data_IF_245777536402
#
_entry.id   IF_245777536402
#
_cell.length_a   1.000
_cell.length_b   1.000
_cell.length_c   1.000
_cell.angle_alpha   90.00
_cell.angle_beta   90.00
_cell.angle_gamma   90.00
#
_symmetry.space_group_name_H-M   'P 1'
#
loop_
_entity.id
_entity.type
_entity.pdbx_description
1 polymer ?
#
# COMPACT_ATOMS: atom_id res chain seq x y z
N UNK A 1 -1.10 14.54 4.97
CA UNK A 1 -0.13 13.21 3.80
C UNK A 1 0.82 13.66 3.20
N UNK A 2 1.25 15.01 3.05
CA UNK A 2 2.53 15.27 2.07
C UNK A 2 3.81 14.93 2.61
N UNK A 3 4.32 15.27 3.88
CA UNK A 3 5.14 14.36 4.74
C UNK A 3 5.39 13.13 4.65
N UNK A 4 3.99 12.32 5.13
CA UNK A 4 4.26 10.80 5.07
C UNK A 4 4.66 10.23 3.94
N UNK A 5 4.86 10.97 3.13
CA UNK A 5 4.89 10.27 1.31
C UNK A 5 6.44 10.66 1.29
N UNK A 6 6.80 11.70 1.87
CA UNK A 6 7.92 12.31 1.09
C UNK A 6 8.69 11.61 2.49
N UNK A 7 8.50 11.62 3.47
CA UNK A 7 8.87 10.46 4.69
C UNK A 7 9.73 8.85 3.96
N UNK A 8 8.35 8.29 3.56
CA UNK A 8 8.56 7.28 2.86
C UNK A 8 9.26 7.13 1.67
N UNK A 9 9.31 8.23 0.85
CA UNK A 9 10.53 8.41 -0.54
C UNK A 9 11.75 8.13 0.13
N UNK A 10 12.18 9.07 1.09
CA UNK A 10 13.65 9.32 1.67
C UNK A 10 13.90 8.12 2.48
N UNK A 11 13.18 6.92 2.76
CA UNK A 11 13.46 5.79 3.94
C UNK A 11 13.19 4.84 2.67
N UNK A 12 12.68 4.78 1.62
CA UNK A 12 13.11 3.75 0.27
C UNK A 12 13.95 4.18 -0.36
N UNK A 13 14.29 5.18 -0.04
CA UNK A 13 16.30 5.58 -0.83
C UNK A 13 17.25 5.58 -0.11
N UNK A 14 16.90 5.68 1.32
CA UNK A 14 18.10 5.26 2.01
C UNK A 14 18.15 3.77 1.90
N UNK A 15 16.93 2.86 1.94
CA UNK A 15 16.93 1.67 2.12
C UNK A 15 17.25 0.82 0.91
N UNK A 16 17.99 1.26 -0.23
CA UNK A 16 18.32 0.71 -1.67
C UNK A 16 17.30 1.19 -2.70
N UNK A 17 16.44 1.57 -2.77
CA UNK A 17 15.36 2.16 -3.59
C UNK A 17 16.16 3.23 -4.78
N UNK A 18 16.04 3.29 -6.50
CA UNK A 18 15.48 2.26 -7.18
C UNK A 18 16.62 1.03 -7.18
N UNK A 19 17.75 0.74 -6.88
CA UNK A 19 18.58 -0.77 -6.84
C UNK A 19 17.40 -1.61 -6.69
N UNK A 20 17.09 -1.78 -5.34
CA UNK A 20 16.42 -2.77 -4.95
C UNK A 20 14.87 -2.61 -4.42
N UNK A 21 13.66 -2.38 -4.76
CA UNK A 21 12.48 -2.34 -4.41
C UNK A 21 11.98 -3.12 -2.91
N UNK A 22 12.83 -4.58 -3.55
CA UNK A 22 12.08 -6.19 -2.76
C UNK A 22 13.44 -5.68 -1.30
N UNK A 23 14.45 -5.30 -1.29
CA UNK A 23 15.06 -4.61 0.10
C UNK A 23 14.86 -3.43 0.48
N UNK A 24 13.98 -2.27 -0.22
CA UNK A 24 13.63 -1.28 0.82
C UNK A 24 12.64 -1.56 1.12
N UNK A 25 11.68 -2.43 0.49
CA UNK A 25 10.23 -2.18 1.11
C UNK A 25 9.69 -3.27 2.40
N UNK A 26 11.29 -4.54 2.28
CA UNK A 26 11.56 -5.24 3.67
C UNK A 26 11.98 -4.54 4.80
N UNK A 27 13.07 -3.20 4.02
CA UNK A 27 13.58 -2.57 5.52
C UNK A 27 12.24 -1.77 6.14
N UNK A 28 11.30 -1.08 4.94
CA UNK A 28 10.08 -0.58 5.37
C UNK A 28 9.26 -1.33 6.90
N UNK A 29 8.75 -2.84 5.65
CA UNK A 29 8.38 -3.99 6.78
C UNK A 29 8.36 -4.89 6.90
N UNK A 30 9.39 -5.51 8.14
CA UNK A 30 9.69 -6.93 7.76
C UNK A 30 8.81 -8.41 7.31
N UNK A 31 8.03 -8.22 6.49
CA UNK A 31 6.66 -9.15 5.97
C UNK A 31 7.03 -9.39 4.61
N UNK A 32 7.83 -10.34 4.22
CA UNK A 32 7.82 -11.22 2.73
C UNK A 32 6.54 -10.51 1.66
N UNK A 33 5.36 -10.98 2.98
CA UNK A 33 3.58 -10.88 2.44
C UNK A 33 3.54 -9.68 2.24
N UNK A 34 3.79 -8.49 2.66
CA UNK A 34 3.88 -7.15 2.26
C UNK A 34 4.01 -6.65 1.16
N UNK A 35 6.05 -6.90 1.08
CA UNK A 35 6.54 -6.98 0.14
C UNK A 35 5.93 -7.06 -1.37
N UNK A 36 5.47 -8.67 -1.11
CA UNK A 36 4.95 -8.87 -2.48
C UNK A 36 3.62 -8.10 -2.93
N UNK A 37 2.59 -8.26 -1.97
CA UNK A 37 1.51 -7.32 -2.63
C UNK A 37 1.66 -5.76 -2.91
N UNK A 38 2.61 -5.27 -2.44
CA UNK A 38 2.96 -3.82 -2.40
C UNK A 38 3.45 -3.93 -4.03
N UNK A 39 4.33 -5.27 -4.06
CA UNK A 39 4.97 -5.39 -5.51
C UNK A 39 3.51 -5.75 -6.57
N UNK A 40 2.65 -6.00 -5.97
CA UNK A 40 1.68 -6.41 -7.24
C UNK A 40 1.03 -5.40 -7.43
N UNK A 41 0.75 -4.37 -6.48
CA UNK A 41 -0.13 -3.41 -6.78
C UNK A 41 0.35 -2.49 -7.24
N UNK A 42 1.93 -2.01 -7.06
CA UNK A 42 2.44 -1.51 -7.98
C UNK A 42 2.66 -1.84 -9.41
N UNK A 43 2.98 -3.01 -9.92
CA UNK A 43 2.99 -3.62 -10.97
C UNK A 43 1.02 -3.36 -12.16
N UNK A 44 0.14 -3.52 -11.06
CA UNK A 44 -0.89 -3.32 -11.49
C UNK A 44 -1.66 -2.12 -11.83
N UNK A 45 -0.72 -1.06 -11.12
CA UNK A 45 -0.91 0.54 -11.52
C UNK A 45 -0.47 0.94 -12.42
N UNK A 46 1.26 0.27 -12.37
CA UNK A 46 1.51 -0.08 -13.77
C UNK A 46 1.17 -0.17 -15.45
N UNK A 47 0.56 -0.92 -14.99
CA UNK A 47 -0.41 -1.80 -16.31
C UNK A 47 -1.39 -0.66 -16.79
N UNK A 48 -2.33 -0.22 -15.85
CA UNK A 48 -3.65 0.00 -15.76
C UNK A 48 -3.54 1.10 -14.86
N UNK A 49 -3.28 2.51 -15.41
CA UNK A 49 -3.32 3.38 -14.53
C UNK A 49 -5.01 3.92 -13.81
N UNK A 50 -6.01 3.21 -14.69
CA UNK A 50 -7.14 3.64 -13.80
C UNK A 50 -7.02 2.83 -12.34
N UNK A 51 -6.52 1.95 -12.05
CA UNK A 51 -6.76 0.83 -11.23
C UNK A 51 -6.14 1.68 -9.81
N UNK A 52 -5.57 2.46 -10.15
CA UNK A 52 -5.04 3.83 -9.44
C UNK A 52 -6.29 4.07 -8.11
N UNK A 53 -7.13 4.74 -9.25
CA UNK A 53 -8.59 4.87 -8.53
C UNK A 53 -9.72 3.97 -7.53
N UNK A 54 -9.47 2.62 -8.36
CA UNK A 54 -10.20 1.38 -7.90
C UNK A 54 -9.78 1.22 -6.39
N UNK A 55 -8.24 1.79 -6.49
CA UNK A 55 -7.58 0.77 -4.48
C UNK A 55 -7.56 1.95 -4.24
N UNK A 56 -7.15 3.66 -4.71
CA UNK A 56 -7.73 4.18 -3.90
C UNK A 56 -9.45 4.85 -3.23
N UNK A 57 -10.31 3.99 -3.93
CA UNK A 57 -11.68 4.24 -3.41
C UNK A 57 -12.19 2.85 -2.98
N UNK A 58 -11.26 1.69 -2.52
CA UNK A 58 -11.55 1.07 -1.71
C UNK A 58 -12.47 1.27 -0.35
N UNK A 59 -13.82 0.51 -0.55
CA UNK A 59 -14.15 0.75 0.73
C UNK A 59 -14.21 -0.86 1.43
N UNK A 60 -13.20 -0.55 3.18
CA UNK A 60 -13.34 -1.87 4.20
C UNK A 60 -14.24 -1.83 4.96
N UNK A 61 -15.15 -3.47 4.89
CA UNK A 61 -16.25 -3.10 5.48
C UNK A 61 -15.94 -4.28 6.67
N UNK A 62 -16.15 -4.27 8.40
CA UNK A 62 -15.59 -5.09 9.40
C UNK A 62 -17.04 -5.48 9.85
N UNK A 63 -16.90 -7.05 9.95
CA UNK A 63 -18.00 -7.37 10.67
C UNK A 63 -18.45 -6.89 12.68
N UNK A 64 -19.45 -6.59 13.06
CA UNK A 64 -19.56 -6.17 14.16
C UNK A 64 -20.43 -7.51 14.94
N UNK A 65 -19.69 -6.78 16.18
CA UNK A 65 -20.68 -7.95 17.18
C UNK A 65 -22.08 -8.17 17.45
N UNK A 66 -22.81 -6.80 17.23
CA UNK A 66 -23.74 -7.11 16.53
C UNK A 66 -24.49 -8.10 15.35
N UNK A 67 -23.95 -8.60 15.00
CA UNK A 67 -24.16 -9.65 13.81
C UNK A 67 -24.38 -8.78 12.40
N UNK A 68 -23.56 -7.49 12.38
CA UNK A 68 -24.07 -6.65 10.72
C UNK A 68 -22.34 -6.40 10.67
N UNK A 69 -22.63 -6.09 9.38
CA UNK A 69 -21.25 -5.17 8.92
C UNK A 69 -20.89 -3.40 8.76
N UNK A 70 -19.77 -3.33 9.15
CA UNK A 70 -20.13 -1.59 9.15
C UNK A 70 -18.78 -1.47 8.51
N UNK A 71 -19.00 -0.23 7.52
CA UNK A 71 -18.45 0.07 6.85
C UNK A 71 -16.90 1.12 7.39
N UNK A 72 -15.84 1.38 7.54
CA UNK A 72 -14.87 1.90 8.40
C UNK A 72 -14.24 2.80 7.20
N UNK A 73 -13.81 2.83 6.14
CA UNK A 73 -13.29 3.80 5.34
C UNK A 73 -14.22 4.91 4.52
N UNK A 74 -13.93 5.84 4.59
CA UNK A 74 -14.95 7.34 4.11
C UNK A 74 -15.15 7.08 2.55
N UNK A 75 -15.91 8.14 2.28
CA UNK A 75 -17.11 7.52 0.75
C UNK A 75 -16.64 7.10 -0.44
#
# INVERSE_FOLDING_TARGET
PRDAIMGAANLLRASGAPGSYRRALFAYNHSQLYVNAVLRYARRMQRDPTAFYAFHSWQVFVRTPAGGERRITGP
#
